data_IF_898552942597
#
_entry.id   IF_898552942597
#
_cell.length_a   1.000
_cell.length_b   1.000
_cell.length_c   1.000
_cell.angle_alpha   90.00
_cell.angle_beta   90.00
_cell.angle_gamma   90.00
#
_symmetry.space_group_name_H-M   'P 1'
#
loop_
_entity.id
_entity.type
_entity.pdbx_description
1 polymer ?
#
# COMPACT_ATOMS: atom_id res chain seq x y z
N UNK A 1 -28.92 -33.13 32.03
CA UNK A 1 -28.75 -31.73 31.44
C UNK A 1 -28.84 -30.78 32.06
N UNK A 2 -29.48 -30.46 33.03
CA UNK A 2 -29.53 -29.22 33.58
C UNK A 2 -28.62 -28.30 34.57
N UNK A 3 -28.17 -29.74 35.19
CA UNK A 3 -27.03 -29.40 36.16
C UNK A 3 -25.81 -29.02 35.60
N UNK A 4 -25.06 -29.54 34.21
CA UNK A 4 -24.46 -29.15 33.48
C UNK A 4 -24.50 -28.02 32.67
N UNK A 5 -25.85 -27.71 32.48
CA UNK A 5 -26.31 -26.05 32.52
C UNK A 5 -25.77 -25.03 33.03
N UNK A 6 -26.43 -25.24 34.37
CA UNK A 6 -26.39 -24.39 35.36
C UNK A 6 -24.54 -24.20 35.79
N UNK A 7 -23.34 -25.72 35.72
CA UNK A 7 -21.96 -25.29 35.69
C UNK A 7 -21.75 -24.69 34.54
N UNK A 8 -22.11 -24.52 33.55
CA UNK A 8 -22.06 -23.70 32.46
C UNK A 8 -22.10 -22.32 32.15
N UNK A 9 -23.32 -21.91 32.90
CA UNK A 9 -23.50 -20.58 33.35
C UNK A 9 -23.32 -19.63 34.39
N UNK A 10 -22.09 -20.73 35.01
CA UNK A 10 -21.48 -19.97 36.04
C UNK A 10 -20.08 -19.65 35.22
N UNK A 11 -19.70 -20.39 34.64
CA UNK A 11 -17.88 -20.65 34.29
C UNK A 11 -17.91 -19.80 32.86
N UNK A 12 -19.10 -18.32 32.43
CA UNK A 12 -19.07 -17.82 31.40
C UNK A 12 -19.42 -16.24 31.43
N UNK A 13 -19.26 -15.92 32.82
CA UNK A 13 -19.82 -14.26 32.87
C UNK A 13 -18.08 -13.48 32.23
N UNK A 14 -18.38 -12.42 31.35
CA UNK A 14 -17.02 -12.36 31.36
C UNK A 14 -16.56 -10.65 31.46
N UNK A 15 -17.98 -10.57 32.32
CA UNK A 15 -18.04 -8.80 33.03
C UNK A 15 -17.43 -9.24 34.12
N UNK A 16 -18.23 -10.25 34.93
CA UNK A 16 -17.39 -10.94 36.85
C UNK A 16 -16.36 -11.31 36.53
N UNK A 17 -16.03 -12.11 35.55
CA UNK A 17 -14.33 -13.07 35.27
C UNK A 17 -13.74 -11.67 34.99
N UNK A 18 -13.57 -10.65 34.21
CA UNK A 18 -12.92 -9.65 34.23
C UNK A 18 -12.33 -8.90 34.96
N UNK A 19 -13.37 -8.27 35.56
CA UNK A 19 -13.51 -7.67 37.17
C UNK A 19 -12.76 -8.62 38.21
N UNK A 20 -13.27 -9.88 38.59
CA UNK A 20 -11.96 -10.44 39.44
C UNK A 20 -10.72 -10.37 38.88
N UNK A 21 -10.12 -10.55 37.51
CA UNK A 21 -9.16 -10.58 37.15
C UNK A 21 -8.32 -9.41 37.81
N UNK A 22 -9.15 -8.18 37.05
CA UNK A 22 -8.25 -6.95 37.17
C UNK A 22 -8.36 -6.43 38.85
N UNK A 23 -9.08 -6.81 39.41
CA UNK A 23 -8.82 -6.97 41.16
C UNK A 23 -8.04 -7.90 41.17
N UNK A 24 -7.87 -8.96 41.28
CA UNK A 24 -6.35 -9.98 41.69
C UNK A 24 -5.29 -9.25 41.18
N UNK A 25 -4.90 -9.05 39.99
CA UNK A 25 -4.26 -8.32 39.43
C UNK A 25 -3.55 -7.24 40.22
N UNK A 26 -4.68 -6.24 40.61
CA UNK A 26 -4.37 -4.60 40.93
C UNK A 26 -3.98 -5.30 42.65
N UNK A 27 -4.42 -6.25 43.49
CA UNK A 27 -4.36 -6.50 44.76
C UNK A 27 -3.38 -7.24 44.71
N UNK A 28 -2.61 -8.18 43.76
CA UNK A 28 -1.23 -8.94 43.63
C UNK A 28 0.01 -8.02 43.48
N UNK A 29 -0.32 -7.24 42.36
CA UNK A 29 0.73 -6.17 41.77
C UNK A 29 1.24 -4.92 43.21
N UNK A 30 -0.06 -3.98 43.83
CA UNK A 30 0.23 -3.15 44.37
C UNK A 30 0.03 -3.29 45.90
N UNK A 31 -0.69 -5.05 46.27
CA UNK A 31 -0.18 -5.48 47.68
C UNK A 31 0.52 -5.89 47.99
N UNK A 32 1.67 -6.41 47.01
CA UNK A 32 3.25 -7.12 47.33
C UNK A 32 3.97 -6.64 47.32
N UNK A 33 3.74 -5.04 46.96
CA UNK A 33 5.09 -4.48 47.10
C UNK A 33 4.87 -3.31 48.42
N UNK A 34 3.24 -3.19 48.97
CA UNK A 34 2.92 -2.66 50.14
C UNK A 34 2.97 -3.40 51.38
N UNK A 35 3.03 -4.91 51.38
CA UNK A 35 3.21 -5.71 52.22
C UNK A 35 4.38 -6.04 52.27
N UNK A 36 5.41 -6.15 51.36
CA UNK A 36 6.79 -6.20 51.67
C UNK A 36 7.81 -4.90 52.48
N UNK A 37 7.10 -3.64 51.98
CA UNK A 37 7.56 -2.43 52.73
C UNK A 37 7.30 -2.54 53.92
N UNK A 38 5.51 -2.80 54.22
CA UNK A 38 5.30 -2.43 55.61
C UNK A 38 5.67 -3.86 56.48
N UNK A 39 6.10 -4.77 55.99
CA UNK A 39 7.14 -5.68 56.68
C UNK A 39 8.07 -5.65 57.11
N UNK A 40 8.79 -4.63 56.13
CA UNK A 40 10.41 -4.35 56.45
C UNK A 40 10.64 -2.79 57.24
N UNK A 41 9.63 -2.24 57.19
CA UNK A 41 9.97 -1.04 57.63
C UNK A 41 8.83 -0.01 58.40
N UNK A 42 7.37 -1.14 58.55
CA UNK A 42 6.27 -1.13 59.61
C UNK A 42 5.36 -0.24 59.00
N UNK A 43 3.84 -0.20 59.17
CA UNK A 43 2.90 -0.54 58.40
C UNK A 43 2.71 1.68 58.05
N UNK A 44 3.57 1.99 58.67
CA UNK A 44 2.67 3.81 58.85
C UNK A 44 3.86 4.26 57.43
N UNK A 45 5.14 3.52 57.33
CA UNK A 45 5.92 4.40 56.66
C UNK A 45 6.15 3.61 55.48
N UNK A 46 5.80 1.91 55.30
CA UNK A 46 5.54 1.24 54.18
C UNK A 46 4.76 1.95 53.07
N UNK A 47 3.38 1.94 53.60
CA UNK A 47 2.32 2.77 53.63
C UNK A 47 2.46 4.22 52.77
N UNK A 48 3.61 5.38 53.15
CA UNK A 48 3.29 6.21 52.57
C UNK A 48 4.71 6.14 51.78
N UNK A 49 5.57 5.44 51.63
CA UNK A 49 6.30 5.13 50.76
C UNK A 49 5.74 4.30 49.36
N UNK A 50 5.07 3.44 49.86
CA UNK A 50 4.10 2.67 48.78
C UNK A 50 3.34 4.08 47.94
N UNK A 51 2.55 4.73 48.20
CA UNK A 51 1.51 5.90 47.53
C UNK A 51 2.92 6.71 47.13
N UNK A 52 3.68 6.90 47.27
CA UNK A 52 4.29 7.78 46.74
C UNK A 52 5.10 7.49 45.55
N UNK A 53 5.65 6.43 45.72
CA UNK A 53 5.73 5.35 44.34
C UNK A 53 4.77 5.26 43.41
N UNK A 54 3.74 5.07 43.76
CA UNK A 54 2.26 5.39 43.01
C UNK A 54 2.10 6.22 42.49
N UNK A 55 2.05 7.30 43.03
CA UNK A 55 2.24 8.56 42.22
C UNK A 55 3.26 9.24 41.51
N UNK A 56 4.14 8.62 42.20
CA UNK A 56 5.82 8.93 41.05
C UNK A 56 5.60 8.13 39.79
N UNK A 57 5.13 6.64 39.63
CA UNK A 57 4.78 6.36 38.25
C UNK A 57 3.79 6.78 37.65
N UNK A 58 2.51 7.10 38.21
CA UNK A 58 1.51 7.87 37.33
C UNK A 58 2.03 9.33 36.79
N UNK A 59 2.28 10.28 37.34
CA UNK A 59 3.35 11.17 37.13
C UNK A 59 4.21 11.07 35.76
N UNK A 60 5.26 9.37 35.71
CA UNK A 60 6.08 9.54 34.81
C UNK A 60 5.30 8.97 33.50
N UNK A 61 4.14 8.65 33.74
CA UNK A 61 3.27 7.98 32.56
C UNK A 61 2.27 9.15 31.90
N UNK A 62 1.98 9.84 32.93
CA UNK A 62 1.66 11.55 31.98
C UNK A 62 2.53 12.18 31.51
N UNK A 63 3.63 12.42 32.20
CA UNK A 63 4.98 13.37 31.33
C UNK A 63 4.98 12.37 30.29
N UNK A 64 5.51 11.63 29.85
CA UNK A 64 5.76 10.36 29.26
C UNK A 64 4.97 10.66 28.07
N UNK A 65 2.97 10.76 28.30
CA UNK A 65 2.43 10.64 27.02
C UNK A 65 2.17 11.89 26.87
N UNK A 66 2.24 13.30 27.74
CA UNK A 66 2.83 14.51 27.05
C UNK A 66 3.86 14.82 26.51
N UNK A 67 4.55 14.45 26.30
CA UNK A 67 5.79 14.05 25.21
C UNK A 67 5.42 13.32 24.03
N UNK A 68 4.76 12.06 24.25
CA UNK A 68 4.95 11.59 22.83
C UNK A 68 3.38 11.14 22.62
N UNK A 69 2.60 11.43 23.04
CA UNK A 69 0.93 11.16 23.04
C UNK A 69 0.45 11.77 21.88
N UNK A 70 0.20 10.73 20.37
CA UNK A 70 -0.67 11.44 19.79
C UNK A 70 -2.13 11.24 20.07
N UNK A 71 -2.54 12.48 20.01
CA UNK A 71 -3.93 12.73 20.13
C UNK A 71 -4.61 11.42 19.26
N UNK A 72 -5.82 12.44 18.90
CA UNK A 72 -6.84 11.70 18.10
C UNK A 72 -6.24 11.71 16.28
N UNK A 73 -5.49 11.16 15.61
CA UNK A 73 -5.21 11.13 14.78
C UNK A 73 -6.03 10.66 13.85
N UNK A 74 -6.29 11.44 12.51
CA UNK A 74 -7.32 10.75 11.80
C UNK A 74 -6.87 9.85 11.01
N UNK A 75 -7.86 9.36 10.24
CA UNK A 75 -7.36 7.91 9.41
C UNK A 75 -5.97 8.00 8.38
N UNK A 76 -5.32 7.10 8.66
CA UNK A 76 -3.77 7.70 7.61
C UNK A 76 -4.80 7.89 6.30
N UNK A 77 -3.57 8.38 5.55
CA UNK A 77 -4.07 8.85 3.86
C UNK A 77 -4.26 7.38 3.43
N UNK A 78 -5.04 6.57 3.00
CA UNK A 78 -5.16 5.43 1.60
C UNK A 78 -5.64 5.88 0.63
N UNK A 79 -5.14 5.29 -0.72
CA UNK A 79 -5.81 5.02 -2.06
C UNK A 79 -7.31 4.25 -2.00
N UNK A 80 -8.37 4.97 -2.29
CA UNK A 80 -9.62 4.43 -2.63
C UNK A 80 -9.79 4.09 -3.67
N UNK A 81 -10.64 3.22 -4.36
CA UNK A 81 -11.07 3.04 -5.70
C UNK A 81 -12.70 4.02 -5.67
N UNK A 82 -12.95 4.89 -6.52
CA UNK A 82 -14.10 5.64 -6.54
C UNK A 82 -14.93 5.45 -7.42
N UNK A 83 -14.32 4.96 -8.64
CA UNK A 83 -15.31 4.79 -10.13
C UNK A 83 -14.17 3.76 -10.81
N UNK A 84 -15.01 2.65 -11.43
CA UNK A 84 -13.95 1.62 -11.87
C UNK A 84 -14.94 1.72 -13.58
N UNK A 85 -14.82 2.39 -14.57
CA UNK A 85 -15.05 2.63 -15.97
C UNK A 85 -14.55 1.37 -17.06
N UNK A 86 -15.20 1.00 -17.86
CA UNK A 86 -14.83 0.04 -18.91
C UNK A 86 -15.10 0.57 -19.98
N UNK A 87 -14.28 1.00 -21.20
CA UNK A 87 -14.42 1.41 -22.30
C UNK A 87 -14.00 3.21 -22.33
N UNK A 88 -15.15 3.82 -23.23
CA UNK A 88 -14.50 5.07 -22.94
C UNK A 88 -14.41 5.90 -22.00
N UNK A 89 -13.06 6.45 -21.24
CA UNK A 89 -13.39 7.67 -19.44
C UNK A 89 -14.41 8.63 -20.37
N UNK A 90 -14.86 8.98 -21.33
CA UNK A 90 -16.37 9.96 -21.30
C UNK A 90 -17.24 9.45 -20.90
N UNK A 91 -17.49 8.37 -20.50
CA UNK A 91 -18.58 7.39 -19.68
C UNK A 91 -18.68 7.66 -17.92
N UNK A 92 -17.11 7.97 -17.60
CA UNK A 92 -16.74 8.06 -16.31
C UNK A 92 -17.71 8.64 -15.13
N UNK A 93 -17.38 8.27 -14.29
CA UNK A 93 -18.60 8.79 -13.45
C UNK A 93 -17.99 10.32 -12.52
N UNK A 94 -16.80 9.70 -12.81
CA UNK A 94 -15.98 10.97 -12.13
C UNK A 94 -15.57 12.33 -13.64
N UNK A 95 -16.15 13.38 -13.16
CA UNK A 95 -15.57 14.75 -14.00
C UNK A 95 -14.06 14.19 -14.34
N UNK A 96 -13.01 14.55 -13.77
CA UNK A 96 -11.73 14.31 -13.77
C UNK A 96 -11.23 13.48 -14.84
N UNK A 97 -11.76 12.27 -14.18
CA UNK A 97 -11.36 11.24 -15.01
C UNK A 97 -11.41 11.53 -16.65
N UNK A 98 -12.55 12.19 -17.34
CA UNK A 98 -13.28 12.64 -18.48
C UNK A 98 -12.50 13.39 -18.89
N UNK A 99 -10.99 14.42 -18.44
CA UNK A 99 -10.30 15.36 -19.12
C UNK A 99 -9.02 14.29 -19.69
N UNK A 100 -9.13 13.14 -19.33
CA UNK A 100 -7.65 11.92 -19.37
C UNK A 100 -8.23 11.59 -21.30
N UNK A 101 -7.59 11.59 -22.18
CA UNK A 101 -7.59 11.61 -23.33
C UNK A 101 -7.70 9.53 -23.26
N UNK A 102 -8.23 9.08 -24.02
CA UNK A 102 -8.59 7.26 -24.73
C UNK A 102 -7.09 6.83 -24.84
N UNK A 103 -6.85 5.92 -24.17
CA UNK A 103 -5.53 4.91 -24.30
C UNK A 103 -5.78 5.01 -26.46
N UNK A 104 -6.92 4.67 -26.54
CA UNK A 104 -6.95 4.38 -28.57
C UNK A 104 -6.02 5.98 -28.96
N UNK A 105 -6.26 6.77 -27.94
CA UNK A 105 -6.15 8.13 -29.48
C UNK A 105 -4.55 8.21 -28.90
N UNK A 106 -4.11 7.80 -28.17
CA UNK A 106 -2.39 7.75 -27.76
C UNK A 106 -1.92 6.53 -28.33
N UNK A 107 -0.35 7.71 -28.85
CA UNK A 107 0.76 6.64 -29.64
C UNK A 107 1.29 5.31 -28.44
N UNK A 108 1.16 4.55 -28.78
CA UNK A 108 2.30 3.10 -28.04
C UNK A 108 3.34 3.84 -27.08
N UNK A 109 3.78 3.58 -25.46
CA UNK A 109 5.16 3.78 -25.80
C UNK A 109 5.94 3.09 -26.33
N UNK A 110 6.05 2.34 -26.97
CA UNK A 110 6.86 1.95 -28.24
C UNK A 110 7.28 2.44 -29.44
N UNK A 111 6.22 3.07 -29.84
CA UNK A 111 6.40 4.26 -31.35
C UNK A 111 6.70 5.61 -30.81
N UNK A 112 6.58 5.93 -29.17
CA UNK A 112 7.35 7.16 -28.44
C UNK A 112 8.85 6.84 -28.45
N UNK A 113 9.54 5.61 -28.29
CA UNK A 113 10.74 5.52 -28.45
C UNK A 113 11.28 5.43 -29.52
N UNK A 114 10.65 5.20 -30.68
CA UNK A 114 10.82 4.65 -32.01
C UNK A 114 10.95 6.50 -32.67
N UNK A 115 10.39 7.16 -32.10
CA UNK A 115 10.03 8.61 -32.54
C UNK A 115 11.31 9.30 -31.91
N UNK A 116 11.44 8.93 -30.53
CA UNK A 116 12.51 10.30 -29.68
C UNK A 116 13.61 10.15 -30.73
N UNK A 117 14.08 9.06 -31.37
CA UNK A 117 15.56 9.01 -31.79
C UNK A 117 16.74 8.86 -30.78
N UNK A 118 16.27 9.04 -29.99
CA UNK A 118 17.40 9.04 -28.86
C UNK A 118 18.00 7.28 -28.76
N UNK A 119 19.43 7.60 -29.18
CA UNK A 119 19.76 6.25 -29.33
C UNK A 119 20.03 5.40 -28.19
N UNK A 120 20.33 5.86 -26.61
CA UNK A 120 20.05 5.12 -25.42
C UNK A 120 18.65 4.44 -25.15
N UNK A 121 17.71 5.08 -25.60
CA UNK A 121 16.52 5.07 -25.18
C UNK A 121 15.54 3.66 -25.72
N UNK A 122 16.52 3.93 -27.70
CA UNK A 122 16.15 2.11 -27.93
C UNK A 122 16.91 1.33 -28.18
N UNK A 123 18.31 1.66 -27.13
CA UNK A 123 19.09 0.77 -27.42
C UNK A 123 18.52 -0.62 -26.06
N UNK A 124 17.77 0.28 -25.31
CA UNK A 124 17.34 -0.70 -23.84
C UNK A 124 16.08 -1.24 -24.42
N UNK A 125 15.07 -0.14 -25.25
CA UNK A 125 13.69 -0.40 -25.73
C UNK A 125 13.11 -1.09 -26.73
N UNK A 126 14.40 -1.07 -27.76
CA UNK A 126 13.89 -1.32 -29.37
C UNK A 126 15.41 -2.22 -29.39
N UNK A 127 16.22 -2.87 -28.76
CA UNK A 127 17.19 -3.84 -29.24
C UNK A 127 16.21 -5.16 -29.27
N UNK A 128 17.04 -6.15 -30.59
CA UNK A 128 16.60 -7.26 -30.88
C UNK A 128 17.94 -8.43 -30.87
N UNK A 129 18.11 -9.44 -30.74
CA UNK A 129 19.00 -10.71 -30.40
C UNK A 129 19.81 -10.64 -31.52
N UNK A 130 20.74 -10.68 -31.98
CA UNK A 130 21.52 -11.12 -33.03
C UNK A 130 22.20 -12.07 -33.17
N UNK A 131 22.62 -13.15 -34.35
CA UNK A 131 23.26 -13.90 -34.74
C UNK A 131 24.21 -13.70 -34.15
N UNK A 132 25.11 -12.51 -33.72
CA UNK A 132 26.55 -12.62 -33.22
C UNK A 132 26.65 -12.68 -31.91
N UNK A 133 25.43 -12.08 -31.28
CA UNK A 133 25.36 -12.48 -29.29
C UNK A 133 24.80 -13.96 -29.11
N UNK A 134 24.31 -14.78 -30.22
CA UNK A 134 23.36 -16.05 -30.08
C UNK A 134 24.16 -16.63 -31.07
N UNK A 135 25.50 -17.47 -31.27
CA UNK A 135 25.59 -17.81 -32.44
C UNK A 135 24.96 -19.20 -32.08
N UNK A 136 24.84 -20.23 -31.05
CA UNK A 136 24.20 -21.16 -30.64
C UNK A 136 23.29 -21.65 -31.18
N UNK A 137 22.05 -20.98 -31.73
CA UNK A 137 20.77 -20.79 -32.09
C UNK A 137 21.01 -20.66 -33.33
N UNK A 138 19.83 -21.85 -33.97
CA UNK A 138 19.33 -22.12 -35.25
C UNK A 138 18.80 -20.86 -35.83
N UNK A 139 18.93 -20.49 -37.60
CA UNK A 139 18.26 -18.83 -38.00
C UNK A 139 16.18 -19.33 -37.64
N UNK A 140 15.78 -20.39 -37.24
CA UNK A 140 14.39 -20.37 -36.83
C UNK A 140 14.09 -19.76 -35.84
N UNK A 141 15.22 -20.73 -34.18
CA UNK A 141 15.13 -20.22 -33.09
C UNK A 141 15.43 -18.89 -32.76
N UNK A 142 16.38 -18.11 -33.48
CA UNK A 142 16.64 -17.39 -33.64
C UNK A 142 15.39 -15.78 -34.10
N UNK A 143 14.88 -16.47 -35.01
CA UNK A 143 13.67 -15.58 -35.35
C UNK A 143 12.36 -15.88 -34.22
N UNK A 144 12.45 -16.82 -33.71
CA UNK A 144 11.57 -17.12 -32.64
C UNK A 144 11.78 -15.99 -31.24
N UNK A 145 13.06 -15.87 -30.95
CA UNK A 145 13.64 -15.65 -30.06
C UNK A 145 13.51 -13.26 -30.16
N UNK A 146 13.61 -13.26 -31.56
CA UNK A 146 13.69 -11.96 -31.88
C UNK A 146 11.54 -11.51 -32.20
N UNK A 147 10.96 -12.33 -32.56
CA UNK A 147 9.82 -12.07 -32.06
C UNK A 147 8.98 -12.17 -31.27
N UNK A 148 9.47 -12.94 -30.16
CA UNK A 148 9.08 -12.93 -28.35
C UNK A 148 9.67 -11.06 -27.87
N UNK A 149 10.96 -10.94 -28.57
CA UNK A 149 11.42 -9.60 -27.84
C UNK A 149 10.62 -9.01 -28.13
N UNK A 150 10.68 -8.48 -29.73
CA UNK A 150 9.65 -7.60 -30.56
C UNK A 150 8.13 -7.50 -29.38
N UNK A 151 7.63 -8.68 -29.41
CA UNK A 151 6.22 -8.32 -28.67
C UNK A 151 6.75 -7.87 -26.81
N UNK A 152 7.33 -7.86 -26.53
CA UNK A 152 8.05 -7.36 -24.81
C UNK A 152 7.84 -6.00 -25.43
N UNK A 153 8.72 -5.22 -26.45
CA UNK A 153 8.95 -4.20 -26.84
C UNK A 153 8.44 -3.70 -26.89
N UNK A 154 6.89 -4.07 -27.78
CA UNK A 154 5.26 -3.39 -28.19
C UNK A 154 4.61 -3.03 -26.99
N UNK A 155 4.81 -4.23 -25.84
CA UNK A 155 3.88 -4.10 -24.93
C UNK A 155 4.20 -2.96 -24.12
N UNK A 156 5.47 -2.61 -24.08
CA UNK A 156 5.63 -1.33 -23.39
C UNK A 156 4.54 -0.28 -22.66
N UNK A 157 4.64 -0.14 -21.07
CA UNK A 157 3.93 0.96 -20.89
C UNK A 157 4.24 2.10 -20.97
N UNK A 158 3.64 3.21 -20.69
CA UNK A 158 4.54 4.84 -20.95
C UNK A 158 4.38 4.83 -19.22
N UNK A 159 4.21 4.35 -18.26
CA UNK A 159 4.60 4.59 -17.03
C UNK A 159 6.33 3.58 -16.87
N UNK A 160 6.44 2.83 -17.48
CA UNK A 160 7.54 1.95 -17.60
C UNK A 160 8.64 2.86 -17.99
N UNK A 161 8.32 3.12 -19.20
CA UNK A 161 9.35 3.94 -19.64
C UNK A 161 9.51 5.28 -19.45
N UNK A 162 8.53 6.10 -18.18
CA UNK A 162 8.68 7.15 -17.43
C UNK A 162 9.94 7.11 -16.29
N UNK A 163 10.31 5.52 -16.30
CA UNK A 163 10.87 5.51 -15.25
C UNK A 163 11.95 5.69 -15.51
N UNK A 164 12.51 5.58 -17.16
CA UNK A 164 13.98 4.66 -17.63
C UNK A 164 14.04 6.39 -18.24
N UNK A 165 13.33 6.60 -18.78
CA UNK A 165 13.44 7.91 -20.04
C UNK A 165 12.17 8.66 -19.28
N UNK A 166 11.79 9.45 -18.69
CA UNK A 166 11.16 10.77 -18.32
C UNK A 166 11.26 11.69 -19.55
N UNK A 167 12.28 12.19 -19.81
CA UNK A 167 12.68 12.96 -21.24
C UNK A 167 11.57 12.76 -22.22
N UNK A 168 11.46 11.50 -22.91
CA UNK A 168 10.51 10.84 -23.77
C UNK A 168 9.10 11.35 -23.77
N UNK A 169 8.82 10.85 -22.48
CA UNK A 169 7.19 10.88 -21.93
C UNK A 169 6.98 12.34 -21.98
N UNK A 170 7.84 12.89 -21.62
CA UNK A 170 7.60 14.77 -21.31
C UNK A 170 7.29 15.81 -22.53
N UNK A 171 8.56 15.03 -23.36
CA UNK A 171 8.68 15.78 -24.65
C UNK A 171 7.00 14.86 -25.39
N UNK A 172 6.80 14.08 -25.16
CA UNK A 172 5.25 13.52 -25.50
C UNK A 172 3.90 14.41 -25.05
N UNK A 173 3.95 15.32 -24.28
CA UNK A 173 3.20 15.49 -23.39
C UNK A 173 2.50 14.93 -22.32
N UNK A 174 2.94 13.97 -21.70
CA UNK A 174 2.71 12.98 -20.69
C UNK A 174 3.03 13.73 -19.27
N UNK A 175 3.71 14.68 -19.11
CA UNK A 175 4.08 15.54 -18.29
C UNK A 175 2.63 16.22 -17.41
N UNK A 176 2.19 16.70 -18.49
CA UNK A 176 0.65 17.46 -17.98
C UNK A 176 -0.82 17.21 -19.39
N UNK A 177 -1.49 16.24 -19.27
CA UNK A 177 -2.77 16.22 -19.92
C UNK A 177 -3.44 16.61 -19.18
N UNK A 178 -4.34 18.52 -19.27
CA UNK A 178 -5.31 18.47 -18.68
C UNK A 178 -4.98 18.84 -17.36
N UNK A 179 -4.07 18.92 -16.66
CA UNK A 179 -3.86 18.77 -15.19
C UNK A 179 -3.51 17.61 -14.37
N UNK A 180 -3.56 16.43 -15.21
CA UNK A 180 -3.11 14.75 -15.10
C UNK A 180 -1.51 14.76 -15.20
N UNK A 181 -0.51 14.23 -14.59
CA UNK A 181 0.19 14.10 -14.76
C UNK A 181 0.74 12.21 -15.12
N UNK A 182 1.42 11.59 -15.78
CA UNK A 182 1.98 10.14 -15.76
C UNK A 182 2.85 9.82 -14.67
N UNK A 183 2.36 8.70 -13.82
CA UNK A 183 3.32 8.06 -12.72
C UNK A 183 4.29 7.39 -13.62
N UNK A 184 5.45 7.27 -12.81
CA UNK A 184 6.82 6.20 -13.03
C UNK A 184 6.23 5.11 -12.46
N UNK A 185 6.25 3.57 -12.66
CA UNK A 185 6.20 2.73 -12.03
C UNK A 185 7.03 2.48 -10.39
N UNK A 186 7.89 3.23 -10.64
CA UNK A 186 8.45 3.35 -9.14
C UNK A 186 7.49 3.97 -8.00
N UNK A 187 6.50 5.15 -8.74
CA UNK A 187 5.58 5.85 -8.03
C UNK A 187 4.43 5.42 -7.73
N UNK A 188 3.70 4.73 -8.80
CA UNK A 188 2.71 4.58 -8.68
C UNK A 188 2.12 2.53 -7.78
N UNK A 189 3.27 2.51 -7.33
CA UNK A 189 2.75 1.18 -6.36
C UNK A 189 1.97 0.93 -5.81
N UNK A 190 1.96 1.91 -4.62
CA UNK A 190 0.68 1.94 -3.97
C UNK A 190 -1.10 1.71 -4.61
N UNK A 191 -0.94 3.26 -5.32
CA UNK A 191 -2.27 2.84 -6.15
C UNK A 191 -2.55 1.97 -6.82
N UNK A 192 -1.79 1.30 -7.56
CA UNK A 192 -1.57 -0.15 -8.14
C UNK A 192 -1.90 -1.04 -7.23
N UNK A 193 -1.31 -1.50 -6.12
CA UNK A 193 -2.03 -2.52 -5.45
C UNK A 193 -3.45 -2.61 -5.02
N UNK A 194 -3.85 -1.14 -4.80
CA UNK A 194 -5.32 -0.56 -4.17
C UNK A 194 -6.21 -1.22 -5.74
N UNK A 195 -5.90 -0.66 -6.57
CA UNK A 195 -6.35 -0.73 -7.96
C UNK A 195 -6.91 -2.42 -7.88
N UNK A 196 -5.93 -3.45 -8.35
CA UNK A 196 -5.59 -4.63 -8.24
C UNK A 196 -6.67 -5.25 -7.28
N UNK A 197 -6.22 -5.02 -5.75
CA UNK A 197 -7.48 -5.52 -5.05
C UNK A 197 -8.64 -5.06 -4.94
N UNK A 198 -8.90 -4.27 -5.31
CA UNK A 198 -10.78 -3.81 -6.06
C UNK A 198 -11.29 -4.34 -7.13
N UNK A 199 -10.39 -4.39 -8.18
CA UNK A 199 -10.75 -5.18 -9.41
C UNK A 199 -10.96 -6.43 -9.36
N UNK A 200 -10.21 -7.35 -8.37
CA UNK A 200 -10.05 -8.85 -8.34
C UNK A 200 -11.52 -8.98 -7.14
N UNK A 201 -12.07 -7.68 -6.60
CA UNK A 201 -13.51 -7.82 -5.88
C UNK A 201 -14.95 -7.46 -6.46
N UNK A 202 -14.56 -7.89 -7.78
CA UNK A 202 -15.50 -7.19 -8.51
C UNK A 202 -15.61 -8.26 -9.51
N UNK A 203 -16.67 -9.68 -9.50
CA UNK A 203 -16.46 -10.76 -10.41
C UNK A 203 -17.14 -10.54 -11.62
N UNK A 204 -17.47 -9.40 -11.77
CA UNK A 204 -18.43 -8.86 -13.08
C UNK A 204 -17.31 -8.95 -14.07
N UNK A 205 -15.92 -8.30 -13.72
CA UNK A 205 -14.89 -8.56 -14.52
C UNK A 205 -14.26 -9.37 -15.45
N UNK A 206 -14.88 -10.91 -14.55
CA UNK A 206 -14.34 -11.64 -14.85
C UNK A 206 -12.46 -11.80 -14.74
N UNK A 207 -12.11 -11.16 -14.18
CA UNK A 207 -10.42 -11.67 -13.48
C UNK A 207 -11.35 -12.25 -12.13
N UNK A 208 -10.24 -12.92 -12.21
CA UNK A 208 -10.21 -13.87 -11.20
C UNK A 208 -8.21 -13.66 -10.54
N UNK A 209 -7.36 -13.39 -11.17
CA UNK A 209 -6.08 -13.28 -10.68
C UNK A 209 -5.57 -12.28 -11.28
N UNK A 210 -4.49 -11.54 -10.81
CA UNK A 210 -3.64 -10.71 -11.12
C UNK A 210 -2.93 -11.04 -12.32
N UNK A 211 -2.67 -11.97 -12.42
CA UNK A 211 -2.66 -12.36 -13.98
C UNK A 211 -3.36 -12.31 -15.16
N UNK A 212 -4.59 -12.02 -14.87
CA UNK A 212 -5.43 -12.24 -15.96
C UNK A 212 -5.33 -10.65 -16.29
N UNK A 213 -4.80 -9.83 -16.12
CA UNK A 213 -4.87 -8.43 -16.65
C UNK A 213 -3.63 -7.53 -16.45
N UNK A 214 -2.85 -6.96 -17.58
CA UNK A 214 -1.93 -6.47 -17.39
C UNK A 214 -2.19 -4.63 -17.07
N UNK A 215 -1.66 -4.26 -16.01
CA UNK A 215 -1.88 -2.52 -15.24
C UNK A 215 -1.10 -2.30 -16.68
N UNK A 216 -1.30 -0.87 -17.38
CA UNK A 216 -0.92 0.01 -18.74
C UNK A 216 0.06 1.36 -17.96
N UNK A 217 -0.89 1.98 -17.15
CA UNK A 217 -0.35 3.11 -17.23
C UNK A 217 -1.36 3.67 -15.99
N UNK A 218 -0.57 4.87 -15.04
CA UNK A 218 -1.03 5.25 -13.94
C UNK A 218 -0.73 7.19 -14.22
N UNK A 219 -1.95 7.85 -13.89
CA UNK A 219 -1.93 8.86 -14.03
C UNK A 219 -2.19 9.68 -12.25
N UNK A 220 -1.63 10.76 -11.95
CA UNK A 220 -2.56 11.40 -10.81
C UNK A 220 -2.37 12.65 -11.59
N UNK A 221 -3.88 13.17 -10.89
CA UNK A 221 -3.86 15.12 -11.17
C UNK A 221 -4.02 15.41 -9.28
N UNK A 222 -3.66 16.70 -9.34
CA UNK A 222 -3.11 17.33 -8.21
C UNK A 222 -2.21 17.32 -7.42
N UNK A 223 -1.79 17.94 -6.15
CA UNK A 223 -0.50 17.82 -5.14
C UNK A 223 -0.02 19.06 -5.91
N UNK A 224 1.01 19.43 -4.73
CA UNK A 224 1.43 20.60 -4.94
C UNK A 224 2.43 20.79 -5.99
N UNK A 225 2.71 21.83 -6.77
CA UNK A 225 3.78 22.13 -8.02
C UNK A 225 4.74 21.30 -7.33
N UNK A 226 5.65 20.22 -8.20
CA UNK A 226 6.75 20.07 -8.10
C UNK A 226 8.03 20.90 -8.27
#
# INVERSE_FOLDING_TARGET
MSALLILGGIAWDPTIAGALVVATGVATFMGSIWLILSTNTGIRVGTLISFAAFFGWMTILAVTWWMYGSGWKGESPSWQVIDINVGDLGQSALLEARLLPNLEDLKSGYELVLESGDATVMAEFATLPSAADNPDLSDTELAALQASRQLRNETITHSELATVAPNVTDAAGFNDFNGWHLLATTQAGDAQAQAIADILNHPSMGFTSSADFKMLDTYTTGGKPT
#
